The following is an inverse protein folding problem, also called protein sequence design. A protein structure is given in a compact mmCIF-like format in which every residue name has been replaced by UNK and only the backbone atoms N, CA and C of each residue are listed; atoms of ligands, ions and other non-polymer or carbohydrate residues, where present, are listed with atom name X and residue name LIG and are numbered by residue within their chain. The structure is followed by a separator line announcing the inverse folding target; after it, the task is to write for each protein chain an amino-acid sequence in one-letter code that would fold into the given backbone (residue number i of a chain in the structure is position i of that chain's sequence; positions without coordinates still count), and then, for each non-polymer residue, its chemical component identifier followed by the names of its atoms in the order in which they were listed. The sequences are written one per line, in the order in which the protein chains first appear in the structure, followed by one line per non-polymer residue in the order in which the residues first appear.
data_IF_632145578506
#
_entry.id   IF_632145578506
#
_cell.length_a   1.000
_cell.length_b   1.000
_cell.length_c   1.000
_cell.angle_alpha   90.00
_cell.angle_beta   90.00
_cell.angle_gamma   90.00
#
_symmetry.space_group_name_H-M   'P 1'
#
loop_
_entity.id
_entity.type
_entity.pdbx_description
1 polymer ?
#
# COMPACT_ATOMS: atom_id res chain seq x y z
N UNK A 1 -18.22 -37.26 0.96
CA UNK A 1 -18.30 -36.15 -0.96
C UNK A 1 -17.42 -35.35 -0.39
N UNK A 2 -15.95 -35.72 -0.32
CA UNK A 2 -15.11 -34.61 -0.12
C UNK A 2 -14.16 -35.22 -0.90
N UNK A 3 -12.54 -34.73 -1.32
CA UNK A 3 -11.58 -34.65 -2.35
C UNK A 3 -11.90 -33.21 -3.58
N UNK A 4 -11.31 -32.95 -4.08
CA UNK A 4 -9.95 -32.35 -3.14
C UNK A 4 -9.09 -30.97 -4.44
N UNK A 5 -8.83 -30.44 -2.77
CA UNK A 5 -7.90 -29.06 -3.30
C UNK A 5 -6.67 -29.00 -4.03
N UNK A 6 -6.47 -29.68 -5.11
CA UNK A 6 -5.31 -30.11 -5.20
C UNK A 6 -4.90 -30.10 -7.30
N UNK A 7 -4.82 -28.51 -7.74
CA UNK A 7 -4.16 -28.74 -9.20
C UNK A 7 -4.17 -26.83 -9.35
N UNK A 8 -3.23 -26.30 -8.66
CA UNK A 8 -2.45 -24.83 -9.10
C UNK A 8 -1.09 -25.15 -8.67
N UNK A 9 -0.30 -26.16 -7.95
CA UNK A 9 1.01 -26.27 -7.77
C UNK A 9 1.82 -26.33 -8.97
N UNK A 10 1.42 -26.27 -10.58
CA UNK A 10 2.34 -25.93 -11.53
C UNK A 10 2.72 -25.50 -12.40
N UNK A 11 2.46 -23.85 -12.17
CA UNK A 11 2.13 -23.10 -13.62
C UNK A 11 3.20 -21.42 -12.76
N UNK A 12 4.07 -21.99 -11.76
CA UNK A 12 5.34 -20.83 -11.22
C UNK A 12 6.34 -21.51 -10.88
N UNK A 13 6.87 -22.29 -11.99
CA UNK A 13 8.04 -22.54 -11.40
C UNK A 13 8.97 -21.64 -11.96
N UNK A 14 8.40 -20.42 -11.43
CA UNK A 14 9.86 -19.09 -11.99
C UNK A 14 11.19 -19.47 -11.49
N UNK A 15 11.69 -19.43 -12.50
CA UNK A 15 13.12 -19.78 -12.68
C UNK A 15 13.99 -19.26 -11.50
N UNK A 16 14.14 -19.26 -10.22
CA UNK A 16 15.19 -18.96 -9.51
C UNK A 16 16.50 -18.68 -9.81
N UNK A 17 16.79 -18.36 -10.54
CA UNK A 17 18.11 -17.09 -11.66
C UNK A 17 18.05 -16.46 -10.44
N UNK A 18 19.39 -16.29 -9.41
CA UNK A 18 19.24 -15.34 -8.63
C UNK A 18 19.77 -13.92 -9.67
N UNK A 19 18.74 -13.36 -10.27
CA UNK A 19 19.41 -12.03 -10.65
C UNK A 19 20.72 -11.19 -9.49
N UNK A 20 21.65 -10.82 -10.14
CA UNK A 20 22.76 -10.21 -8.91
C UNK A 20 21.74 -8.69 -9.29
N UNK A 21 21.65 -7.90 -8.34
CA UNK A 21 20.67 -6.93 -8.04
C UNK A 21 22.33 -5.72 -8.19
N UNK A 22 21.98 -5.41 -8.87
CA UNK A 22 22.58 -3.98 -9.02
C UNK A 22 23.31 -3.66 -7.90
N UNK A 23 24.60 -2.46 -7.75
CA UNK A 23 24.51 -1.89 -6.20
C UNK A 23 23.98 -0.85 -5.85
N UNK A 24 23.05 0.24 -6.72
CA UNK A 24 22.51 0.95 -6.38
C UNK A 24 20.98 0.51 -5.90
N UNK A 25 20.44 -0.84 -6.45
CA UNK A 25 19.18 -1.53 -6.37
C UNK A 25 19.85 -2.10 -4.64
N UNK A 26 20.94 -2.35 -4.04
CA UNK A 26 20.88 -2.91 -3.02
C UNK A 26 20.85 -1.85 -2.39
N UNK A 27 21.14 -0.25 -2.51
CA UNK A 27 21.61 0.66 -1.74
C UNK A 27 19.71 1.28 -0.76
N UNK A 28 19.25 1.22 -2.09
CA UNK A 28 17.67 0.99 -1.84
C UNK A 28 17.13 0.63 -1.17
N UNK A 29 17.10 -1.03 -0.72
CA UNK A 29 16.70 -1.80 -0.39
C UNK A 29 16.52 -1.31 1.13
N UNK A 30 18.14 -1.09 1.92
CA UNK A 30 18.99 -0.26 2.92
C UNK A 30 18.13 1.04 3.68
N UNK A 31 17.88 2.08 2.72
CA UNK A 31 17.54 2.95 2.56
C UNK A 31 15.64 3.24 3.16
N UNK A 32 14.99 2.14 2.41
CA UNK A 32 13.59 1.98 2.70
C UNK A 32 13.29 1.36 4.15
N UNK A 33 14.44 -0.03 4.65
CA UNK A 33 14.35 -0.43 5.63
C UNK A 33 14.67 0.64 6.57
N UNK A 34 15.92 1.46 6.27
CA UNK A 34 15.63 2.76 7.70
C UNK A 34 14.61 3.35 7.59
N UNK A 35 13.93 3.80 7.37
CA UNK A 35 12.74 4.80 6.95
C UNK A 35 11.54 4.14 7.22
N UNK A 36 11.72 2.99 7.21
CA UNK A 36 10.33 2.09 7.91
C UNK A 36 11.16 1.89 9.25
N UNK A 37 12.06 1.51 9.94
CA UNK A 37 12.00 1.58 11.39
C UNK A 37 12.01 2.98 11.81
N UNK A 38 12.13 4.09 11.38
CA UNK A 38 12.07 5.33 11.62
C UNK A 38 10.44 5.96 11.86
N UNK A 39 10.15 5.54 10.90
CA UNK A 39 8.68 5.82 10.68
C UNK A 39 7.57 4.62 11.84
N UNK A 40 7.91 3.83 11.74
CA UNK A 40 7.35 2.66 13.35
C UNK A 40 7.49 3.75 14.23
N UNK A 41 9.05 4.21 14.83
CA UNK A 41 9.37 4.53 15.59
C UNK A 41 8.82 5.69 16.33
N UNK A 42 8.79 6.61 15.27
CA UNK A 42 8.06 8.14 15.14
C UNK A 42 6.53 7.61 15.51
N UNK A 43 5.93 6.59 14.88
CA UNK A 43 4.38 6.43 15.84
C UNK A 43 4.25 5.87 16.56
N UNK A 44 5.09 5.09 17.46
CA UNK A 44 4.89 4.80 18.87
C UNK A 44 5.35 5.66 19.73
N UNK A 45 6.63 6.63 19.24
CA UNK A 45 6.33 7.59 19.99
C UNK A 45 6.07 8.70 20.50
N UNK A 46 4.70 8.80 19.33
CA UNK A 46 3.48 9.64 19.17
C UNK A 46 4.32 11.61 18.89
N UNK A 47 5.68 11.37 18.26
CA UNK A 47 6.41 12.53 18.27
C UNK A 47 6.12 13.67 17.31
N UNK A 48 5.28 12.91 16.64
CA UNK A 48 4.58 13.66 14.68
C UNK A 48 3.30 14.16 15.50
N UNK A 49 3.22 16.15 15.20
CA UNK A 49 2.00 16.51 15.14
C UNK A 49 0.26 15.83 14.38
N UNK A 50 1.08 15.20 13.75
CA UNK A 50 0.33 14.30 12.80
C UNK A 50 0.31 13.10 13.24
N UNK A 51 -0.15 12.11 13.75
CA UNK A 51 0.35 10.67 14.48
C UNK A 51 0.20 9.60 13.52
N UNK A 52 -1.03 9.86 12.42
CA UNK A 52 -1.35 8.75 11.43
C UNK A 52 -0.18 9.20 10.13
N UNK A 53 0.87 10.33 10.05
CA UNK A 53 1.63 10.57 8.88
C UNK A 53 2.75 9.84 8.87
N UNK A 54 3.49 8.95 9.76
CA UNK A 54 4.29 8.01 9.80
C UNK A 54 3.91 6.88 8.92
N UNK A 55 2.84 6.14 9.47
CA UNK A 55 1.64 4.99 9.03
C UNK A 55 1.81 5.40 7.30
N UNK A 56 0.85 6.85 7.38
CA UNK A 56 0.27 7.32 5.67
C UNK A 56 1.70 6.78 4.89
N UNK A 57 2.83 7.36 5.32
CA UNK A 57 4.09 7.49 4.65
C UNK A 57 4.31 6.10 3.91
N UNK A 58 4.07 4.88 4.96
CA UNK A 58 4.47 3.71 5.14
C UNK A 58 3.54 2.65 3.79
N UNK A 59 2.75 3.37 4.38
CA UNK A 59 1.43 2.86 3.12
C UNK A 59 1.49 3.14 1.86
N UNK A 60 1.68 4.28 1.50
CA UNK A 60 2.61 5.44 0.22
C UNK A 60 3.27 4.70 -0.75
N UNK A 61 4.23 3.59 0.17
CA UNK A 61 5.63 3.51 -0.17
C UNK A 61 4.88 1.82 -0.80
N UNK A 62 4.29 1.29 -0.25
CA UNK A 62 3.74 -0.33 -0.21
C UNK A 62 2.84 0.17 -1.58
N UNK A 63 1.74 0.92 -1.34
CA UNK A 63 0.69 0.44 -2.38
C UNK A 63 1.12 1.58 -3.79
N UNK A 64 2.09 2.21 -3.61
CA UNK A 64 2.06 3.35 -4.94
C UNK A 64 1.20 4.55 -4.93
N UNK A 65 0.38 4.73 -4.08
CA UNK A 65 -0.80 5.89 -3.97
C UNK A 65 0.02 7.02 -4.29
N UNK A 66 -0.94 8.14 -4.90
CA UNK A 66 -1.08 9.48 -4.76
C UNK A 66 -1.52 10.25 -3.84
N UNK A 67 -0.58 11.02 -3.29
CA UNK A 67 -1.31 11.52 -1.73
C UNK A 67 -2.09 12.26 -1.67
N UNK A 68 -2.78 12.25 -3.12
CA UNK A 68 -4.56 12.77 -3.06
C UNK A 68 -5.63 11.83 -3.05
N UNK A 69 -5.06 10.49 -3.82
CA UNK A 69 -5.96 9.67 -3.08
C UNK A 69 -5.66 8.83 -1.97
N UNK A 70 -4.43 8.78 -0.89
CA UNK A 70 -4.06 8.64 0.07
C UNK A 70 -5.00 9.53 1.27
N UNK A 71 -5.41 10.29 1.02
CA UNK A 71 -5.71 11.59 1.54
C UNK A 71 -7.13 11.80 1.77
N UNK A 72 -8.36 10.56 0.27
CA UNK A 72 -9.16 10.62 0.61
C UNK A 72 -9.81 9.44 0.33
N UNK A 73 -9.28 7.68 1.08
CA UNK A 73 -9.52 6.85 0.99
C UNK A 73 -10.18 6.91 2.16
N UNK A 74 -11.22 5.63 2.56
CA UNK A 74 -12.05 5.28 3.55
C UNK A 74 -11.34 3.83 3.43
N UNK A 75 -11.88 3.69 4.86
CA UNK A 75 -11.81 2.13 5.21
C UNK A 75 -13.09 1.28 4.58
N UNK A 76 -14.49 1.94 3.94
CA UNK A 76 -14.78 1.22 3.50
C UNK A 76 -14.70 0.92 1.85
N UNK A 77 -13.47 1.40 1.51
CA UNK A 77 -13.17 1.72 -0.21
C UNK A 77 -11.96 0.23 0.02
N UNK A 78 -11.96 -0.26 0.88
CA UNK A 78 -10.95 -1.47 1.22
C UNK A 78 -12.32 -3.13 0.48
N UNK A 79 -11.99 -3.24 -0.47
CA UNK A 79 -12.97 -4.50 -1.07
C UNK A 79 -12.01 -5.90 -0.49
N UNK A 80 -12.72 -7.11 -0.21
CA UNK A 80 -12.50 -8.37 0.21
C UNK A 80 -12.55 -9.26 -1.06
N UNK A 81 -11.29 -9.89 -1.48
CA UNK A 81 -10.10 -10.45 -0.96
C UNK A 81 -8.91 -9.39 -1.14
N UNK A 82 -8.65 -8.59 -0.41
CA UNK A 82 -7.27 -7.77 -0.47
C UNK A 82 -7.09 -6.70 -1.40
N UNK A 83 -8.24 -5.88 -1.88
CA UNK A 83 -7.72 -4.92 -2.89
C UNK A 83 -8.39 -3.80 -2.51
N UNK A 84 -7.94 -2.45 -2.44
CA UNK A 84 -8.76 -1.01 -2.60
C UNK A 84 -8.96 -0.49 -3.34
N UNK A 85 -10.24 -0.13 -3.90
CA UNK A 85 -10.71 0.42 -4.98
C UNK A 85 -10.34 2.31 -4.84
N UNK A 86 -9.72 2.62 -5.80
CA UNK A 86 -9.42 4.52 -5.33
C UNK A 86 -10.98 4.45 -6.50
N UNK A 87 -11.17 5.68 -6.32
CA UNK A 87 -12.52 6.50 -7.18
C UNK A 87 -12.58 7.80 -6.61
N UNK A 88 -11.52 8.19 -5.67
CA UNK A 88 -11.54 9.67 -5.29
C UNK A 88 -9.97 9.85 -4.85
N UNK A 89 -9.90 11.14 -4.80
CA UNK A 89 -8.85 12.07 -4.75
C UNK A 89 -9.06 13.58 -4.09
N UNK A 90 -8.41 13.87 -2.96
CA UNK A 90 -7.97 15.52 -2.68
C UNK A 90 -7.47 16.55 -4.21
N UNK A 91 -8.15 17.54 -4.18
CA UNK A 91 -7.21 18.77 -4.85
C UNK A 91 -6.77 19.39 -3.77
N UNK A 92 -5.33 19.69 -4.62
CA UNK A 92 -4.59 20.23 -3.33
C UNK A 92 -4.59 22.53 -2.97
N UNK A 93 -5.61 22.48 -4.13
CA UNK A 93 -5.56 23.97 -4.19
C UNK A 93 -6.81 24.17 -3.66
N UNK A 94 -7.86 23.43 -3.63
CA UNK A 94 -9.45 24.07 -3.23
C UNK A 94 -9.42 22.97 -1.98
N UNK A 95 -8.63 21.96 -1.69
CA UNK A 95 -9.07 20.55 -0.60
C UNK A 95 -10.15 20.05 -0.56
N UNK A 96 -11.10 19.96 -1.98
CA UNK A 96 -12.13 19.52 -2.19
C UNK A 96 -11.77 18.13 -2.88
N UNK A 97 -12.85 17.07 -1.74
CA UNK A 97 -13.02 15.83 -2.34
C UNK A 97 -13.34 15.60 -3.79
N UNK A 98 -12.76 14.79 -4.84
CA UNK A 98 -13.05 14.78 -6.34
C UNK A 98 -13.59 13.37 -6.37
N UNK A 99 -14.78 13.20 -6.67
CA UNK A 99 -15.14 11.67 -7.02
C UNK A 99 -14.35 12.15 -8.65
N UNK A 100 -13.67 11.15 -8.88
CA UNK A 100 -13.33 10.84 -10.51
C UNK A 100 -13.92 10.31 -11.38
N UNK A 101 -14.98 10.94 -12.10
CA UNK A 101 -16.16 10.76 -12.99
C UNK A 101 -15.93 11.28 -14.28
N UNK A 102 -15.23 10.87 -15.25
CA UNK A 102 -15.19 11.24 -16.62
C UNK A 102 -15.22 10.33 -17.71
N UNK A 103 -14.17 9.38 -17.50
CA UNK A 103 -14.16 8.05 -18.11
C UNK A 103 -13.50 6.70 -17.51
N UNK A 104 -13.90 5.52 -17.62
CA UNK A 104 -13.65 4.19 -17.01
C UNK A 104 -12.26 4.22 -16.48
N UNK A 105 -11.65 5.34 -16.98
CA UNK A 105 -10.09 5.44 -17.06
C UNK A 105 -9.69 5.86 -15.54
N UNK A 106 -10.19 6.75 -14.48
CA UNK A 106 -9.93 6.88 -13.26
C UNK A 106 -10.35 5.46 -12.39
N UNK A 107 -10.94 4.68 -12.32
CA UNK A 107 -11.18 3.66 -11.18
C UNK A 107 -10.20 2.67 -11.56
N UNK A 108 -9.39 2.35 -10.41
CA UNK A 108 -7.87 1.02 -10.36
C UNK A 108 -7.85 0.62 -8.99
N UNK A 109 -7.73 -0.44 -9.10
CA UNK A 109 -7.53 -1.63 -8.04
C UNK A 109 -6.51 -1.54 -7.83
N UNK A 110 -5.92 -1.48 -6.45
CA UNK A 110 -4.83 -1.57 -6.18
C UNK A 110 -4.71 -2.58 -4.79
N UNK A 111 -3.56 -3.93 -5.12
CA UNK A 111 -3.45 -4.83 -4.20
C UNK A 111 -3.02 -4.53 -2.93
N UNK A 112 -3.76 -5.29 -1.82
CA UNK A 112 -2.81 -5.00 -0.74
C UNK A 112 -1.76 -6.16 -0.24
N UNK A 113 -0.96 -5.44 -0.23
CA UNK A 113 0.21 -6.19 0.39
C UNK A 113 0.25 -6.56 1.87
N UNK A 114 0.47 -7.96 2.69
CA UNK A 114 0.40 -8.10 3.90
C UNK A 114 0.86 -7.05 4.88
N UNK A 115 1.74 -6.69 4.40
CA UNK A 115 2.61 -5.21 5.22
C UNK A 115 1.63 -4.09 4.96
N UNK A 116 1.23 -4.21 3.76
CA UNK A 116 -0.33 -2.74 3.59
C UNK A 116 -1.06 -2.94 4.56
N UNK A 117 -1.75 -4.37 4.96
CA UNK A 117 -2.89 -4.70 6.24
C UNK A 117 -2.19 -4.51 7.29
N UNK A 118 -0.74 -4.71 7.25
CA UNK A 118 -0.67 -4.34 8.87
C UNK A 118 -0.27 -3.24 9.42
N UNK A 119 -0.15 -2.29 8.44
CA UNK A 119 -0.35 -0.57 8.75
C UNK A 119 -2.14 0.21 8.28
N UNK A 120 -3.07 -0.75 7.88
CA UNK A 120 -4.36 -0.51 8.18
C UNK A 120 -4.62 -0.60 9.66
N UNK A 121 -4.41 -1.96 9.93
CA UNK A 121 -4.78 -2.95 11.49
C UNK A 121 -4.26 -1.40 12.10
N UNK A 122 -2.82 -1.35 12.07
CA UNK A 122 -1.94 -0.52 13.04
C UNK A 122 -2.69 1.17 12.98
N UNK A 123 -3.51 1.51 12.19
CA UNK A 123 -4.06 3.17 11.88
C UNK A 123 -5.58 2.68 12.77
N UNK A 124 -6.14 1.62 12.71
CA UNK A 124 -7.33 1.22 13.39
C UNK A 124 -7.38 0.94 15.10
N UNK A 125 -6.33 0.90 15.22
CA UNK A 125 -5.72 0.59 16.77
C UNK A 125 -5.60 1.22 17.92
#
# INVERSE_FOLDING_TARGET
MEEDYGREESFIKFCSRSVQKSTAEKDLDKEVKAMTEMAWKDFHNKASRYGLAPLTLLFQLQTGLRIGEVCAVSFDDIETPGHIHIQRMVRRDTNEVIEHTKTECGDRYVILTAKASQIIEAALA
#
